data_IF_414936183539
#
_entry.id   IF_414936183539
#
_cell.length_a   1.000
_cell.length_b   1.000
_cell.length_c   1.000
_cell.angle_alpha   90.00
_cell.angle_beta   90.00
_cell.angle_gamma   90.00
#
_symmetry.space_group_name_H-M   'P 1'
#
loop_
_entity.id
_entity.type
_entity.pdbx_description
1 polymer ?
#
# COMPACT_ATOMS: atom_id res chain seq x y z
N UNK A 1 14.70 -65.34 -18.75
CA UNK A 1 13.94 -64.16 -17.84
C UNK A 1 14.70 -63.43 -16.84
N UNK A 2 15.22 -62.00 -17.10
CA UNK A 2 16.59 -61.78 -16.10
C UNK A 2 15.71 -61.59 -14.76
N UNK A 3 16.03 -61.60 -14.21
CA UNK A 3 16.15 -61.66 -12.37
C UNK A 3 16.90 -60.21 -12.17
N UNK A 4 15.80 -59.13 -11.89
CA UNK A 4 16.29 -57.80 -11.57
C UNK A 4 16.79 -58.02 -10.17
N UNK A 5 17.51 -57.07 -9.65
CA UNK A 5 18.69 -57.09 -8.95
C UNK A 5 17.85 -56.17 -7.53
N UNK A 6 17.16 -57.02 -6.86
CA UNK A 6 16.61 -56.41 -5.36
C UNK A 6 17.96 -55.86 -4.85
N UNK A 7 17.70 -53.89 -5.09
CA UNK A 7 18.49 -53.35 -3.94
C UNK A 7 18.37 -53.46 -2.64
N UNK A 8 18.61 -54.87 -2.16
CA UNK A 8 18.65 -55.08 -0.57
C UNK A 8 19.48 -53.28 0.37
N UNK A 9 19.11 -52.39 0.52
CA UNK A 9 19.73 -51.62 1.22
C UNK A 9 20.27 -52.40 2.55
N UNK A 10 21.32 -52.42 3.02
CA UNK A 10 21.73 -52.93 4.53
C UNK A 10 20.71 -52.02 6.09
N UNK A 11 20.60 -52.26 6.54
CA UNK A 11 20.24 -51.90 8.09
C UNK A 11 20.57 -49.83 8.58
N UNK A 12 21.60 -50.19 8.12
CA UNK A 12 22.09 -47.78 8.62
C UNK A 12 22.05 -47.55 7.42
N UNK A 13 22.21 -47.64 6.21
CA UNK A 13 21.73 -46.54 4.95
C UNK A 13 20.05 -46.20 5.56
N UNK A 14 19.18 -47.80 5.56
CA UNK A 14 17.54 -46.92 6.20
C UNK A 14 17.51 -46.10 6.85
N UNK A 15 18.07 -46.43 7.89
CA UNK A 15 17.65 -45.85 9.14
C UNK A 15 18.40 -43.83 8.62
N UNK A 16 19.83 -44.06 8.22
CA UNK A 16 20.28 -42.73 7.99
C UNK A 16 19.55 -41.60 7.03
N UNK A 17 18.51 -42.44 6.32
CA UNK A 17 17.70 -42.15 5.21
C UNK A 17 16.73 -41.43 5.54
N UNK A 18 15.90 -42.12 6.03
CA UNK A 18 15.26 -41.75 7.40
C UNK A 18 15.19 -41.18 8.22
N UNK A 19 16.44 -40.59 8.91
CA UNK A 19 16.45 -39.82 9.83
C UNK A 19 16.95 -38.41 9.11
N UNK A 20 17.59 -38.68 8.04
CA UNK A 20 17.83 -37.13 7.20
C UNK A 20 16.38 -36.73 6.72
N UNK A 21 15.51 -37.20 5.94
CA UNK A 21 14.01 -36.90 5.23
C UNK A 21 13.56 -36.46 6.47
N UNK A 22 13.77 -36.98 8.19
CA UNK A 22 12.88 -36.49 8.69
C UNK A 22 13.41 -34.63 9.08
N UNK A 23 14.59 -34.85 8.95
CA UNK A 23 15.09 -33.64 9.60
C UNK A 23 15.03 -32.68 8.65
N UNK A 24 15.22 -33.08 7.15
CA UNK A 24 14.76 -32.13 6.30
C UNK A 24 13.35 -31.61 6.18
N UNK A 25 12.32 -32.68 6.36
CA UNK A 25 10.94 -32.19 6.65
C UNK A 25 10.89 -31.07 6.95
N UNK A 26 11.27 -31.28 9.02
CA UNK A 26 10.86 -30.73 9.80
C UNK A 26 11.62 -29.34 9.85
N UNK A 27 12.54 -29.33 9.32
CA UNK A 27 13.91 -28.18 9.19
C UNK A 27 12.94 -27.00 7.78
N UNK A 28 12.79 -27.92 7.14
CA UNK A 28 11.57 -27.20 5.65
C UNK A 28 10.67 -26.91 6.19
N UNK A 29 9.75 -27.61 7.12
CA UNK A 29 8.21 -26.93 7.61
C UNK A 29 8.68 -25.66 8.29
N UNK A 30 9.40 -25.67 9.01
CA UNK A 30 9.98 -24.67 10.21
C UNK A 30 10.12 -23.07 9.53
N UNK A 31 11.45 -23.57 8.67
CA UNK A 31 11.94 -22.35 7.91
C UNK A 31 10.72 -22.11 6.73
N UNK A 32 9.86 -22.75 5.86
CA UNK A 32 8.99 -22.21 5.44
C UNK A 32 7.45 -21.46 6.41
N UNK A 33 7.19 -21.82 7.68
CA UNK A 33 6.90 -21.39 8.71
C UNK A 33 6.80 -19.86 8.85
N UNK A 34 8.74 -19.80 9.47
CA UNK A 34 9.27 -18.22 9.60
C UNK A 34 8.98 -17.47 8.19
N UNK A 35 9.27 -18.00 6.88
CA UNK A 35 9.42 -17.22 5.99
C UNK A 35 7.82 -16.71 5.97
N UNK A 36 6.55 -17.45 5.96
CA UNK A 36 5.52 -16.63 5.43
C UNK A 36 4.90 -15.64 6.87
N UNK A 37 5.25 -15.80 7.85
CA UNK A 37 5.35 -14.90 8.92
C UNK A 37 6.03 -13.95 8.90
N UNK A 38 7.69 -13.91 8.85
CA UNK A 38 8.28 -12.46 8.23
C UNK A 38 7.57 -12.01 7.50
N UNK A 39 7.22 -12.41 6.11
CA UNK A 39 6.18 -11.40 5.27
C UNK A 39 4.61 -11.10 5.26
N UNK A 40 4.29 -12.03 6.07
CA UNK A 40 2.81 -11.42 6.77
C UNK A 40 2.78 -9.98 7.78
N UNK A 41 4.37 -10.57 8.59
CA UNK A 41 4.52 -9.17 9.61
C UNK A 41 4.97 -8.12 9.06
N UNK A 42 5.83 -8.24 8.16
CA UNK A 42 5.95 -6.81 7.47
C UNK A 42 5.24 -6.56 6.47
N UNK A 43 4.39 -6.77 5.89
CA UNK A 43 3.04 -6.33 5.10
C UNK A 43 2.47 -5.76 6.28
N UNK A 44 1.96 -6.38 7.28
CA UNK A 44 1.48 -5.72 8.55
C UNK A 44 1.77 -4.37 9.22
N UNK A 45 2.97 -4.44 9.16
CA UNK A 45 4.25 -3.15 9.60
C UNK A 45 4.14 -2.19 8.29
N UNK A 46 3.95 -2.71 6.96
CA UNK A 46 3.95 -1.42 6.26
C UNK A 46 2.46 -0.49 5.66
N UNK A 47 1.28 -1.71 5.78
CA UNK A 47 0.03 -1.29 6.33
C UNK A 47 -0.22 -0.04 7.05
N UNK A 48 0.41 -0.54 8.71
CA UNK A 48 0.28 0.04 10.29
C UNK A 48 1.17 1.52 9.71
N UNK A 49 1.86 1.68 8.92
CA UNK A 49 2.61 2.77 9.00
C UNK A 49 2.07 3.90 7.58
N UNK A 50 1.79 3.50 6.28
CA UNK A 50 0.65 4.00 5.77
C UNK A 50 -0.80 4.53 6.08
N UNK A 51 -1.70 3.62 7.09
CA UNK A 51 -2.61 4.23 7.41
C UNK A 51 -2.07 5.55 8.83
N UNK A 52 -1.03 5.04 9.89
CA UNK A 52 -0.77 5.90 10.69
C UNK A 52 0.05 7.57 9.76
N UNK A 53 0.45 7.51 8.94
CA UNK A 53 1.33 8.15 8.21
C UNK A 53 -0.20 9.13 7.44
N UNK A 54 -1.26 8.85 6.81
CA UNK A 54 -2.27 9.07 6.52
C UNK A 54 -2.83 9.66 7.62
N UNK A 55 -3.07 9.60 8.80
CA UNK A 55 -3.72 9.77 10.04
C UNK A 55 -3.22 10.97 10.81
N UNK A 56 -1.74 11.05 10.51
CA UNK A 56 -0.81 12.29 11.13
C UNK A 56 -1.00 13.49 10.10
N UNK A 57 -1.19 13.15 8.51
CA UNK A 57 -1.13 14.10 7.62
C UNK A 57 -2.54 14.64 7.62
N UNK A 58 -3.27 13.88 7.67
CA UNK A 58 -5.01 13.95 7.92
C UNK A 58 -5.21 15.40 8.94
N UNK A 59 -4.78 15.44 10.26
CA UNK A 59 -4.90 16.89 10.89
C UNK A 59 -4.26 17.68 10.58
N UNK A 60 -3.09 17.83 9.54
CA UNK A 60 -2.60 19.00 9.38
C UNK A 60 -3.34 19.87 8.37
N UNK A 61 -4.37 19.27 7.93
CA UNK A 61 -5.07 19.70 6.92
C UNK A 61 -6.34 20.14 7.28
N UNK A 62 -7.16 21.50 7.24
CA UNK A 62 -8.39 21.60 7.00
C UNK A 62 -9.19 21.46 6.09
N UNK A 63 -10.39 20.49 6.05
CA UNK A 63 -11.34 20.52 5.03
C UNK A 63 -11.53 21.64 4.73
N UNK A 64 -12.22 22.63 5.63
CA UNK A 64 -13.12 24.31 5.25
C UNK A 64 -12.26 25.22 4.26
N UNK A 65 -10.72 25.05 4.87
CA UNK A 65 -9.99 25.37 3.40
C UNK A 65 -9.75 25.30 2.16
N UNK A 66 -10.80 24.23 1.75
CA UNK A 66 -10.28 23.06 0.34
C UNK A 66 -11.66 23.66 -0.31
N UNK A 67 -12.86 24.05 0.52
CA UNK A 67 -14.27 24.01 -0.06
C UNK A 67 -13.90 24.68 -1.43
N UNK A 68 -13.40 25.86 -1.32
CA UNK A 68 -13.04 26.85 -2.50
C UNK A 68 -12.38 26.29 -4.32
N UNK A 69 -12.12 24.99 -3.73
CA UNK A 69 -11.53 24.04 -4.94
C UNK A 69 -12.31 23.43 -5.37
N UNK A 70 -12.88 22.87 -6.18
CA UNK A 70 -14.09 22.22 -6.73
C UNK A 70 -13.89 21.92 -8.22
N UNK A 71 -13.49 22.88 -9.09
CA UNK A 71 -13.19 22.72 -10.43
C UNK A 71 -11.30 22.52 -10.83
N UNK A 72 -11.13 22.34 -11.99
CA UNK A 72 -9.57 22.60 -12.96
C UNK A 72 -9.78 24.18 -13.30
N UNK A 73 -10.78 25.27 -13.03
CA UNK A 73 -10.39 26.72 -13.37
C UNK A 73 -9.79 26.93 -11.73
N UNK A 74 -9.66 26.39 -10.46
CA UNK A 74 -9.22 26.77 -8.93
C UNK A 74 -7.90 26.37 -9.04
N UNK A 75 -7.56 25.95 -10.23
CA UNK A 75 -5.96 25.82 -9.67
C UNK A 75 -4.53 26.65 -9.66
N UNK A 76 -5.19 28.10 -10.03
CA UNK A 76 -4.73 29.66 -9.64
C UNK A 76 -4.97 29.90 -7.92
N UNK A 77 -5.84 28.84 -7.55
CA UNK A 77 -5.82 29.66 -6.12
C UNK A 77 -5.28 29.38 -5.37
N UNK A 78 -4.53 30.65 -4.37
CA UNK A 78 -3.38 30.66 -3.17
C UNK A 78 -3.67 29.42 -2.28
N UNK A 79 -5.00 28.73 -1.78
CA UNK A 79 -5.35 27.42 -0.50
C UNK A 79 -4.86 26.63 -1.67
N UNK A 80 -5.05 25.93 -3.09
CA UNK A 80 -4.91 25.09 -3.71
C UNK A 80 -3.30 24.70 -4.06
N UNK A 81 -2.60 26.09 -4.06
CA UNK A 81 -1.22 25.92 -4.77
C UNK A 81 -0.49 25.76 -3.45
N UNK A 82 -0.92 26.39 -1.95
CA UNK A 82 -0.27 26.02 -0.97
C UNK A 82 -0.44 24.88 -0.54
N UNK A 83 -1.26 23.79 -0.51
CA UNK A 83 -2.07 23.06 -0.39
C UNK A 83 -0.93 21.55 -1.01
N UNK A 84 -0.77 21.61 -2.62
CA UNK A 84 0.10 21.09 -3.54
C UNK A 84 1.44 21.23 -2.85
N UNK A 85 1.52 22.83 -2.78
CA UNK A 85 3.38 22.37 -2.58
C UNK A 85 3.80 21.63 -1.37
N UNK A 86 2.89 21.54 -0.22
CA UNK A 86 3.09 21.02 1.10
C UNK A 86 3.08 19.80 0.78
N UNK A 87 2.18 19.05 -0.05
CA UNK A 87 2.10 17.83 -0.60
C UNK A 87 3.33 17.24 -1.14
N UNK A 88 3.62 18.28 -2.15
CA UNK A 88 4.56 17.75 -3.15
C UNK A 88 5.88 17.62 -1.98
N UNK A 89 6.48 18.84 -0.99
CA UNK A 89 7.54 18.76 -0.27
C UNK A 89 7.42 17.09 0.79
N UNK A 90 6.13 16.89 1.14
CA UNK A 90 6.20 15.68 2.05
C UNK A 90 6.48 14.25 1.35
N UNK A 91 5.69 14.15 0.04
CA UNK A 91 6.29 13.67 -0.50
C UNK A 91 7.78 13.27 -1.28
N UNK A 92 8.61 14.27 -1.57
CA UNK A 92 10.09 14.66 -2.12
C UNK A 92 10.73 14.32 -0.78
N UNK A 93 10.18 14.22 0.58
CA UNK A 93 11.02 13.77 1.71
C UNK A 93 10.72 12.28 2.15
N UNK A 94 10.03 11.89 1.70
CA UNK A 94 10.12 10.20 1.69
C UNK A 94 9.42 9.28 0.38
N UNK A 95 11.14 8.82 -0.39
CA UNK A 95 10.93 8.57 -1.49
C UNK A 95 10.25 6.69 -1.78
N UNK A 96 9.68 6.34 -0.66
CA UNK A 96 8.96 5.31 -0.81
C UNK A 96 7.34 5.86 -1.11
N UNK A 97 7.06 6.82 -0.92
CA UNK A 97 6.07 7.50 -1.00
C UNK A 97 5.91 8.26 -2.86
N UNK A 98 4.71 7.23 -3.49
CA UNK A 98 4.51 7.88 -4.80
C UNK A 98 3.80 9.16 -4.98
N UNK A 99 2.76 9.00 -4.37
CA UNK A 99 1.74 10.30 -4.47
C UNK A 99 1.05 10.36 -2.91
N UNK A 100 0.71 11.80 -2.67
CA UNK A 100 -0.01 12.51 -1.97
C UNK A 100 -1.01 13.03 -2.74
N UNK A 101 -2.49 12.48 -2.27
CA UNK A 101 -3.73 13.59 -2.80
C UNK A 101 -5.25 13.42 -1.85
N UNK A 102 -5.51 14.74 -2.21
CA UNK A 102 -7.04 14.94 -1.47
C UNK A 102 -8.24 14.29 -2.33
N UNK A 103 -9.16 13.80 -2.22
CA UNK A 103 -10.08 13.55 -2.53
C UNK A 103 -11.52 14.05 -2.03
N UNK A 104 -12.78 14.03 -2.62
CA UNK A 104 -13.64 14.28 -2.31
C UNK A 104 -15.37 14.00 -2.72
N UNK A 105 -15.57 13.74 -1.17
CA UNK A 105 -17.15 12.75 -1.63
C UNK A 105 -18.12 13.53 -1.51
N UNK A 106 -18.96 13.66 -2.87
CA UNK A 106 -20.21 14.36 -2.86
C UNK A 106 -20.99 13.40 -3.23
N UNK A 107 -22.30 13.19 -2.86
CA UNK A 107 -23.15 12.43 -3.70
C UNK A 107 -22.75 10.85 -4.49
N UNK A 108 -22.39 10.18 -3.42
CA UNK A 108 -20.89 8.99 -3.76
C UNK A 108 -20.25 9.22 -5.17
N UNK A 109 -20.15 10.15 -5.23
CA UNK A 109 -19.18 10.85 -6.93
C UNK A 109 -17.50 11.58 -5.60
N UNK A 110 -16.33 10.42 -6.03
CA UNK A 110 -15.32 10.79 -5.84
C UNK A 110 -14.28 11.44 -6.36
N UNK A 111 -13.62 12.61 -5.93
CA UNK A 111 -13.01 13.61 -7.30
C UNK A 111 -12.19 13.97 -6.77
N UNK A 112 -11.01 14.45 -7.36
CA UNK A 112 -9.63 14.60 -7.09
C UNK A 112 -9.77 16.60 -6.82
N UNK A 113 -9.30 16.98 -5.42
CA UNK A 113 -9.34 17.86 -4.96
C UNK A 113 -7.81 18.57 -5.05
N UNK A 114 -6.85 18.04 -4.23
CA UNK A 114 -5.40 17.74 -4.91
C UNK A 114 -4.78 16.54 -4.96
N UNK A 115 -3.91 16.52 -6.28
CA UNK A 115 -3.22 15.46 -6.67
C UNK A 115 -1.45 16.12 -6.70
N UNK A 116 -0.55 14.91 -5.67
CA UNK A 116 0.86 16.13 -5.94
C UNK A 116 1.97 15.48 -7.08
N UNK A 117 1.20 14.43 -8.28
CA UNK A 117 1.38 14.16 -8.69
C UNK A 117 2.40 15.34 -9.95
N UNK A 118 3.50 15.18 -10.58
CA UNK A 118 4.24 16.24 -10.99
C UNK A 118 4.59 16.03 -12.34
N UNK A 119 3.47 14.92 -13.30
CA UNK A 119 3.48 14.56 -14.72
C UNK A 119 2.50 15.16 -15.22
N UNK A 120 2.32 14.99 -16.34
CA UNK A 120 1.15 15.18 -16.91
C UNK A 120 0.18 14.42 -16.82
N UNK A 121 -0.20 13.59 -16.22
CA UNK A 121 -1.37 12.88 -15.44
C UNK A 121 -1.31 13.35 -13.97
N UNK A 122 -1.40 14.47 -13.82
CA UNK A 122 -1.54 14.86 -12.80
C UNK A 122 -3.25 15.13 -13.03
N UNK A 123 -4.20 14.51 -11.74
CA UNK A 123 -5.47 14.48 -11.67
C UNK A 123 -5.78 16.62 -11.69
N UNK A 124 -6.75 17.30 -12.32
CA UNK A 124 -7.17 18.50 -11.68
C UNK A 124 -7.92 18.32 -10.79
N UNK A 125 -8.52 19.48 -9.89
CA UNK A 125 -9.05 19.28 -9.10
C UNK A 125 -10.98 19.07 -10.24
N UNK A 126 -11.84 18.36 -9.33
CA UNK A 126 -12.86 18.12 -9.27
C UNK A 126 -13.03 16.78 -11.12
N UNK A 127 -11.60 16.54 -11.36
CA UNK A 127 -12.08 14.87 -11.93
C UNK A 127 -12.13 13.85 -10.85
N UNK A 128 -12.90 13.00 -11.48
CA UNK A 128 -13.73 11.80 -11.11
C UNK A 128 -12.86 10.85 -10.69
N UNK A 129 -12.79 9.98 -9.52
CA UNK A 129 -12.27 8.67 -9.59
C UNK A 129 -13.25 7.60 -9.97
N UNK A 130 -13.47 6.97 -10.91
CA UNK A 130 -14.43 6.03 -11.06
C UNK A 130 -14.34 4.61 -10.43
N UNK A 131 -12.65 3.96 -10.44
CA UNK A 131 -12.45 2.82 -10.11
C UNK A 131 -12.17 2.80 -8.41
N UNK A 132 -12.60 4.28 -7.75
CA UNK A 132 -12.19 4.21 -6.11
C UNK A 132 -12.15 2.52 -5.67
N UNK A 133 -11.33 2.38 -5.04
CA UNK A 133 -11.35 0.82 -4.06
C UNK A 133 -12.05 1.41 -3.21
N UNK A 134 -12.75 0.08 -2.25
CA UNK A 134 -13.95 0.05 -1.06
C UNK A 134 -13.19 0.87 0.29
N UNK A 135 -12.12 0.28 0.39
CA UNK A 135 -11.35 0.69 1.23
C UNK A 135 -10.95 2.15 1.56
N UNK A 136 -11.23 2.87 0.39
CA UNK A 136 -11.05 4.57 0.47
C UNK A 136 -12.55 4.90 0.92
N UNK A 137 -13.34 4.07 0.88
CA UNK A 137 -14.95 4.76 1.13
C UNK A 137 -14.71 4.77 2.62
N UNK A 138 -14.17 3.56 3.22
CA UNK A 138 -14.17 3.88 4.97
C UNK A 138 -12.89 4.81 5.00
N UNK A 139 -12.14 5.21 4.52
CA UNK A 139 -11.22 6.72 4.82
C UNK A 139 -11.63 7.56 4.93
N UNK A 140 -12.83 8.02 4.35
CA UNK A 140 -13.79 9.49 4.64
C UNK A 140 -13.98 9.53 5.43
N UNK A 141 -14.26 8.19 6.91
CA UNK A 141 -14.78 7.96 8.40
C UNK A 141 -13.73 7.69 9.56
N UNK A 142 -12.56 7.22 8.68
CA UNK A 142 -12.02 6.48 9.56
C UNK A 142 -10.60 6.20 8.82
N UNK A 143 -9.16 6.37 9.77
CA UNK A 143 -7.80 5.42 8.64
C UNK A 143 -8.08 4.11 8.47
N UNK A 144 -8.29 4.10 7.32
CA UNK A 144 -7.93 3.01 6.88
C UNK A 144 -6.32 2.35 5.95
N UNK A 145 -6.58 1.44 5.16
CA UNK A 145 -5.55 0.97 4.46
C UNK A 145 -5.99 -0.19 3.80
N UNK A 146 -5.14 -0.06 2.21
CA UNK A 146 -5.38 -1.54 1.47
C UNK A 146 -5.30 -2.84 1.78
N UNK A 147 -6.09 -3.55 1.76
CA UNK A 147 -5.45 -4.96 2.22
C UNK A 147 -4.10 -5.62 1.24
N UNK A 148 -4.26 -5.40 0.03
CA UNK A 148 -3.33 -5.52 -0.93
C UNK A 148 -3.17 -4.33 -2.01
N UNK A 149 -1.96 -4.56 -2.41
CA UNK A 149 -1.60 -3.38 -3.78
C UNK A 149 -2.82 -3.49 -4.49
N UNK A 150 -3.88 -2.32 -5.10
CA UNK A 150 -4.74 -2.12 -5.88
C UNK A 150 -3.90 -1.27 -7.78
N UNK A 151 -4.76 -2.02 -8.76
CA UNK A 151 -4.53 -1.30 -10.06
C UNK A 151 -5.18 -0.51 -10.37
N UNK A 152 -4.86 0.86 -10.55
CA UNK A 152 -5.20 2.02 -11.28
C UNK A 152 -4.72 2.17 -12.41
N UNK A 153 -4.96 3.20 -13.25
CA UNK A 153 -4.65 4.28 -14.24
C UNK A 153 -2.83 4.79 -14.21
N UNK A 154 -2.69 4.90 -12.90
CA UNK A 154 -1.59 5.57 -12.40
C UNK A 154 -0.50 4.14 -12.31
N UNK A 155 -0.76 3.27 -11.89
CA UNK A 155 -0.25 2.02 -11.37
C UNK A 155 -0.61 1.16 -10.79
N UNK A 156 0.00 0.76 -10.14
CA UNK A 156 -0.19 -0.14 -8.71
C UNK A 156 0.44 -0.07 -7.70
N UNK A 157 -0.42 0.32 -6.58
CA UNK A 157 -0.33 0.88 -5.36
C UNK A 157 -0.85 -0.07 -4.37
N UNK A 158 -0.29 0.17 -3.13
CA UNK A 158 -0.75 0.21 -1.99
C UNK A 158 -0.97 1.51 -0.85
N UNK A 159 -2.24 1.82 -0.80
CA UNK A 159 -2.45 3.10 -0.29
C UNK A 159 -3.17 2.53 1.27
N UNK A 160 -2.66 4.00 1.87
CA UNK A 160 -3.66 4.28 2.99
C UNK A 160 -4.57 5.47 2.85
N UNK A 161 -5.67 5.80 3.77
CA UNK A 161 -6.10 7.18 4.06
C UNK A 161 -6.57 6.95 4.94
N UNK A 162 -7.44 8.69 5.21
CA UNK A 162 -7.82 9.00 6.66
C UNK A 162 -8.74 10.14 6.11
N UNK A 163 -9.52 10.40 7.17
CA UNK A 163 -10.56 12.09 6.96
C UNK A 163 -9.86 12.91 7.86
N UNK A 164 -10.17 13.96 6.23
CA UNK A 164 -9.65 15.22 6.60
C UNK A 164 -10.19 15.44 7.92
N UNK A 165 -9.47 16.81 8.74
CA UNK A 165 -10.00 17.45 9.85
C UNK A 165 -11.23 18.47 9.52
N UNK A 166 -12.15 18.72 10.09
CA UNK A 166 -13.10 19.35 9.92
C UNK A 166 -13.95 18.90 8.64
N UNK A 167 -13.63 17.57 7.79
CA UNK A 167 -14.52 17.40 6.79
C UNK A 167 -15.54 16.90 6.87
N UNK A 168 -16.22 16.70 8.06
CA UNK A 168 -17.63 15.61 8.05
C UNK A 168 -17.92 14.22 7.32
N UNK A 169 -17.07 13.86 7.03
CA UNK A 169 -16.88 12.60 6.28
C UNK A 169 -16.89 12.56 4.57
N UNK A 170 -16.61 14.38 4.39
CA UNK A 170 -16.56 14.64 2.91
C UNK A 170 -15.04 14.42 2.74
N UNK A 171 -14.10 14.24 3.05
CA UNK A 171 -12.75 15.05 2.62
C UNK A 171 -11.61 13.28 3.14
N UNK A 172 -11.22 12.97 2.24
CA UNK A 172 -9.91 12.25 2.48
C UNK A 172 -8.66 12.62 2.49
N UNK A 173 -7.65 12.36 2.95
CA UNK A 173 -6.03 12.39 2.60
C UNK A 173 -5.83 10.65 1.76
N UNK A 174 -5.39 10.50 0.64
CA UNK A 174 -4.35 9.04 0.17
C UNK A 174 -3.23 9.40 0.22
N UNK A 175 -2.50 8.33 1.15
CA UNK A 175 -1.11 8.50 0.69
C UNK A 175 -0.52 6.51 -0.21
N UNK A 176 -0.04 6.77 -1.18
CA UNK A 176 0.20 5.64 -2.21
C UNK A 176 1.57 5.56 -2.14
N UNK A 177 2.27 4.34 -1.67
CA UNK A 177 3.23 3.38 -2.21
C UNK A 177 3.25 2.72 -3.56
N UNK A 178 4.29 2.70 -4.39
CA UNK A 178 4.41 1.89 -5.49
C UNK A 178 4.71 0.28 -4.81
N UNK A 179 3.73 -0.82 -5.62
CA UNK A 179 3.86 -2.04 -5.46
C UNK A 179 5.51 -2.82 -6.10
N UNK A 180 6.02 -2.11 -6.92
CA UNK A 180 7.61 -2.70 -6.90
C UNK A 180 8.30 -2.04 -5.24
N UNK A 181 7.87 -1.31 -4.55
CA UNK A 181 8.49 -0.75 -3.35
C UNK A 181 8.03 -1.76 -2.12
N UNK A 182 6.94 -1.99 -2.22
CA UNK A 182 6.36 -3.14 -1.55
C UNK A 182 7.41 -4.58 -1.92
N UNK A 183 7.35 -5.07 -2.88
CA UNK A 183 8.13 -6.06 -3.36
C UNK A 183 9.48 -5.89 -2.90
N UNK A 184 9.79 -4.75 -3.27
CA UNK A 184 11.85 -4.62 -3.43
C UNK A 184 11.82 -4.95 -1.35
N UNK A 185 10.97 -4.22 -0.66
CA UNK A 185 11.06 -4.46 1.12
C UNK A 185 10.82 -5.92 1.23
N UNK A 186 9.98 -6.47 0.40
CA UNK A 186 9.41 -8.09 0.77
C UNK A 186 10.63 -8.68 0.32
N UNK A 187 11.59 -8.56 -0.37
CA UNK A 187 12.64 -9.16 -1.58
C UNK A 187 13.83 -9.11 -0.65
N UNK A 188 13.77 -7.76 -0.05
CA UNK A 188 15.00 -7.67 1.10
C UNK A 188 14.89 -8.71 2.16
N UNK A 189 13.79 -9.55 2.43
CA UNK A 189 13.91 -10.64 3.37
C UNK A 189 14.16 -11.97 3.05
N UNK A 190 14.38 -12.42 1.36
CA UNK A 190 14.64 -13.86 0.66
C UNK A 190 15.98 -13.55 0.74
N UNK A 191 16.84 -12.73 0.83
CA UNK A 191 18.64 -12.38 0.79
C UNK A 191 18.75 -12.57 1.90
N UNK A 192 18.09 -12.60 2.99
CA UNK A 192 19.21 -12.69 4.34
C UNK A 192 18.63 -14.28 5.14
#
# INVERSE_FOLDING_TARGET
MPLHPRLRLRFGPKLFISHFMAVLLVSGSIGTFFYFNAIESLMQSLRSRLQNSAALLSQSIDARDLEAVRSAADVQNEIYLGTLDKLRRLRRSNPDIAFLYIMRNESDRITFVIDSDETEKQAPPGREYEDAPDLMQTGFHEPSVDDKPYRDEWGVFLSGYAPLRNGEGRYLVGIDMRADEVDNKLSQLRLT
#
